data_IF_854139297576
#
_entry.id   IF_854139297576
#
_cell.length_a   1.000
_cell.length_b   1.000
_cell.length_c   1.000
_cell.angle_alpha   90.00
_cell.angle_beta   90.00
_cell.angle_gamma   90.00
#
_symmetry.space_group_name_H-M   'P 1'
#
loop_
_entity.id
_entity.type
_entity.pdbx_description
1 polymer ?
#
# COMPACT_ATOMS: atom_id res chain seq x y z
N UNK A 1 15.59 11.06 10.44
CA UNK A 1 15.33 10.34 8.51
C UNK A 1 15.26 8.76 9.37
N UNK A 2 13.81 8.31 9.29
CA UNK A 2 13.33 6.64 9.57
C UNK A 2 14.51 6.20 8.10
N UNK A 3 14.51 4.45 9.47
CA UNK A 3 15.74 3.43 8.20
C UNK A 3 14.53 2.89 7.21
N UNK A 4 13.17 3.54 6.88
CA UNK A 4 12.22 2.78 6.13
C UNK A 4 12.88 3.16 4.62
N UNK A 5 12.93 4.36 4.63
CA UNK A 5 12.88 5.10 3.00
C UNK A 5 13.91 4.85 1.82
N UNK A 6 15.39 4.01 2.80
CA UNK A 6 16.95 3.72 2.15
C UNK A 6 16.50 2.19 1.45
N UNK A 7 15.62 1.55 1.89
CA UNK A 7 15.55 -0.18 1.23
C UNK A 7 14.42 0.06 0.55
N UNK A 8 13.21 0.76 0.67
CA UNK A 8 12.14 0.54 -0.15
C UNK A 8 11.58 2.12 -0.94
N UNK A 9 11.67 1.67 -2.35
CA UNK A 9 11.64 2.67 -3.38
C UNK A 9 9.95 3.24 -3.43
N UNK A 10 9.60 3.85 -2.46
CA UNK A 10 8.66 3.99 -2.19
C UNK A 10 8.47 5.33 -0.79
N UNK A 11 8.52 6.68 -0.92
CA UNK A 11 8.45 7.66 0.09
C UNK A 11 7.32 7.11 1.05
N UNK A 12 6.90 7.84 2.45
CA UNK A 12 6.40 7.96 3.04
C UNK A 12 4.89 8.64 2.69
N UNK A 13 4.78 9.49 1.99
CA UNK A 13 3.89 10.48 0.93
C UNK A 13 2.96 9.64 0.20
N UNK A 14 3.79 8.95 -0.81
CA UNK A 14 3.14 8.04 -1.67
C UNK A 14 2.67 6.76 -1.08
N UNK A 15 3.33 6.33 0.44
CA UNK A 15 2.47 5.23 0.99
C UNK A 15 1.26 6.08 1.43
N UNK A 16 0.99 7.25 1.93
CA UNK A 16 -0.19 7.91 2.35
C UNK A 16 -1.15 7.81 1.40
N UNK A 17 -0.74 8.60 0.13
CA UNK A 17 -1.64 8.35 -1.18
C UNK A 17 -2.52 6.89 -1.56
N UNK A 18 -1.54 5.67 -1.13
CA UNK A 18 -2.19 4.06 -1.60
C UNK A 18 -2.80 4.61 -0.10
N UNK A 19 -3.24 4.59 1.34
CA UNK A 19 -4.18 4.94 1.84
C UNK A 19 -5.39 5.64 1.67
N UNK A 20 -5.27 6.97 0.99
CA UNK A 20 -6.21 7.83 0.71
C UNK A 20 -7.10 8.05 -0.97
N UNK A 21 -6.13 7.04 -1.16
CA UNK A 21 -6.75 6.81 -3.00
C UNK A 21 -8.03 6.43 -2.83
N UNK A 22 -8.88 6.82 -4.05
CA UNK A 22 -10.04 6.48 -4.00
C UNK A 22 -10.66 5.26 -4.01
N UNK A 23 -10.04 4.14 -4.45
CA UNK A 23 -10.06 3.15 -4.32
C UNK A 23 -8.83 2.02 -3.79
N UNK A 24 -8.66 1.90 -2.67
CA UNK A 24 -7.34 1.32 -1.93
C UNK A 24 -8.11 -0.37 -1.78
N UNK A 25 -7.50 -1.34 -1.99
CA UNK A 25 -7.81 -2.59 -1.87
C UNK A 25 -7.35 -3.07 -1.15
N UNK A 26 -7.54 -3.39 0.64
CA UNK A 26 -7.09 -3.45 1.77
C UNK A 26 -7.26 -5.23 1.72
N UNK A 27 -6.31 -5.86 2.26
CA UNK A 27 -6.51 -7.37 2.57
C UNK A 27 -5.82 -7.49 3.80
N UNK A 28 -6.57 -8.22 4.48
CA UNK A 28 -6.46 -8.85 6.31
C UNK A 28 -6.13 -10.17 6.30
N UNK A 29 -4.76 -10.54 6.85
CA UNK A 29 -4.04 -11.99 7.13
C UNK A 29 -3.47 -11.62 8.44
N UNK A 30 -4.37 -12.39 9.57
CA UNK A 30 -4.20 -12.16 10.82
C UNK A 30 -4.45 -10.51 11.41
N UNK A 31 -3.06 -10.37 12.44
CA UNK A 31 -2.61 -9.01 12.47
C UNK A 31 -2.16 -8.00 11.43
N UNK A 32 -1.63 -8.68 9.97
CA UNK A 32 -1.17 -8.14 8.83
C UNK A 32 -2.36 -7.49 8.45
N UNK A 33 -1.94 -6.05 7.64
CA UNK A 33 -2.87 -5.88 6.74
C UNK A 33 -2.32 -5.64 5.24
N UNK A 34 -2.95 -5.15 4.03
CA UNK A 34 -2.21 -4.89 2.80
C UNK A 34 -2.64 -4.28 2.38
N UNK A 35 -2.33 -3.35 1.26
CA UNK A 35 -2.65 -1.94 1.24
C UNK A 35 -2.67 -2.50 -0.59
N UNK A 36 -3.28 -2.06 -1.68
CA UNK A 36 -2.98 -2.12 -2.78
C UNK A 36 -3.73 -0.79 -3.15
N UNK A 37 -2.81 0.52 -4.12
CA UNK A 37 -3.19 1.46 -4.40
C UNK A 37 -2.47 1.91 -5.75
N UNK A 38 -3.07 3.01 -6.30
CA UNK A 38 -2.13 3.70 -7.17
C UNK A 38 -2.08 5.07 -6.92
N UNK A 39 -0.62 5.65 -6.74
CA UNK A 39 -0.24 6.72 -6.76
C UNK A 39 -0.83 8.14 -7.67
N UNK A 40 -1.07 9.39 -7.08
CA UNK A 40 -1.47 10.48 -8.30
C UNK A 40 -0.44 10.42 -9.57
N UNK A 41 0.43 9.94 -9.78
CA UNK A 41 1.96 9.72 -10.58
C UNK A 41 1.47 9.13 -11.74
N UNK A 42 0.41 7.76 -11.21
CA UNK A 42 0.23 6.43 -11.41
C UNK A 42 0.98 5.35 -11.04
N UNK A 43 1.99 5.05 -9.90
CA UNK A 43 2.73 4.25 -9.59
C UNK A 43 1.79 3.02 -8.54
N UNK A 44 2.36 1.92 -9.00
CA UNK A 44 1.33 1.12 -8.45
C UNK A 44 2.32 0.19 -7.09
N UNK A 45 1.05 0.45 -5.76
CA UNK A 45 2.25 0.16 -4.95
C UNK A 45 1.51 -0.46 -4.10
N UNK A 46 2.36 -1.69 -3.43
CA UNK A 46 1.59 -2.16 -2.12
C UNK A 46 2.38 -2.46 -0.83
N UNK A 47 1.69 -1.63 0.39
CA UNK A 47 2.06 -1.74 1.58
C UNK A 47 2.00 -2.88 2.51
N UNK A 48 2.35 -2.97 3.66
CA UNK A 48 2.32 -3.64 4.51
C UNK A 48 2.25 -3.27 6.02
N UNK A 49 1.10 -3.54 6.33
CA UNK A 49 0.83 -2.69 7.76
C UNK A 49 0.16 -3.32 8.93
N UNK A 50 0.57 -2.46 10.04
CA UNK A 50 -0.11 -2.95 11.44
C UNK A 50 -1.24 -2.40 11.54
N UNK A 51 -2.43 -1.69 12.29
CA UNK A 51 -3.33 -1.47 13.07
C UNK A 51 -2.54 -1.09 14.55
N UNK A 52 -2.08 0.06 15.12
CA UNK A 52 -1.90 0.33 16.51
C UNK A 52 -2.74 0.71 17.47
N UNK A 53 -4.32 1.30 16.72
CA UNK A 53 -5.44 1.45 17.04
C UNK A 53 -6.63 1.74 16.07
N UNK A 54 -7.72 2.62 16.71
CA UNK A 54 -8.49 2.39 15.53
C UNK A 54 -8.01 3.72 14.19
N UNK A 55 -6.93 5.00 14.78
CA UNK A 55 -6.31 5.72 13.67
C UNK A 55 -4.90 5.99 13.46
N UNK A 56 -3.94 4.77 13.79
CA UNK A 56 -2.77 4.66 13.50
C UNK A 56 -2.65 3.70 12.82
N UNK A 57 -1.80 3.62 12.06
CA UNK A 57 -0.92 2.38 11.34
C UNK A 57 0.51 2.56 11.65
N UNK A 58 0.95 1.39 11.92
CA UNK A 58 2.71 1.01 11.77
C UNK A 58 3.13 0.28 10.41
N UNK A 59 3.78 1.21 9.54
CA UNK A 59 4.55 0.73 7.80
C UNK A 59 5.28 -0.47 8.23
N UNK A 60 5.30 -1.69 7.88
CA UNK A 60 6.32 -2.27 8.35
C UNK A 60 6.68 -2.74 6.58
N UNK A 61 6.41 -2.53 5.55
CA UNK A 61 7.42 -2.14 4.12
C UNK A 61 6.12 -1.46 3.20
N UNK A 62 6.88 -0.81 2.22
CA UNK A 62 6.10 -0.70 1.08
C UNK A 62 7.10 -0.68 -0.01
N UNK A 63 6.45 -1.07 -1.51
CA UNK A 63 7.48 -1.30 -2.82
C UNK A 63 6.33 -1.03 -3.68
N UNK A 64 7.52 -1.17 -5.16
CA UNK A 64 6.06 -1.52 -6.01
C UNK A 64 5.35 -2.74 -6.57
N UNK A 65 4.56 -2.50 -6.80
CA UNK A 65 3.99 -3.90 -7.67
C UNK A 65 4.89 -4.63 -8.35
N UNK A 66 4.89 -5.87 -8.19
CA UNK A 66 4.87 -7.11 -8.97
C UNK A 66 3.90 -6.90 -10.22
N UNK A 67 4.61 -7.27 -11.34
CA UNK A 67 3.47 -7.25 -12.62
C UNK A 67 2.04 -8.23 -12.18
N UNK A 68 2.35 -9.47 -11.42
CA UNK A 68 1.23 -10.54 -10.38
C UNK A 68 0.41 -9.71 -9.60
N UNK A 69 1.25 -8.71 -8.83
CA UNK A 69 0.28 -7.83 -7.79
C UNK A 69 -1.04 -7.04 -8.55
N UNK A 70 -0.10 -6.05 -9.55
CA UNK A 70 -0.69 -5.19 -10.45
C UNK A 70 -1.88 -6.29 -11.17
N UNK A 71 -1.56 -6.86 -11.64
CA UNK A 71 -2.56 -7.66 -12.34
C UNK A 71 -3.85 -8.12 -11.21
N UNK A 72 -3.58 -7.94 -10.22
CA UNK A 72 -4.41 -8.95 -9.02
C UNK A 72 -5.39 -7.33 -8.61
N UNK A 73 -4.74 -6.30 -8.53
CA UNK A 73 -5.04 -5.12 -7.82
C UNK A 73 -5.81 -4.88 -9.24
N UNK A 74 -6.02 -4.45 -9.93
CA UNK A 74 -6.42 -3.88 -11.67
C UNK A 74 -8.13 -4.82 -11.44
N UNK A 75 -7.71 -6.46 -11.66
CA UNK A 75 -8.64 -7.07 -11.57
C UNK A 75 -9.84 -6.92 -10.37
N UNK A 76 -9.37 -6.52 -8.96
CA UNK A 76 -9.77 -6.25 -8.48
C UNK A 76 -11.05 -4.70 -8.46
N UNK A 77 -9.80 -3.46 -8.50
CA UNK A 77 -10.31 -2.47 -8.65
C UNK A 77 -11.71 -2.10 -9.63
N UNK A 78 -11.24 -3.10 -11.22
CA UNK A 78 -11.97 -2.89 -12.38
C UNK A 78 -13.54 -4.53 -11.77
N UNK A 79 -13.14 -4.18 -10.45
CA UNK A 79 -14.56 -5.47 -10.69
C UNK A 79 -15.66 -4.55 -9.61
N UNK A 80 -15.46 -3.48 -9.30
CA UNK A 80 -15.87 -2.68 -8.12
C UNK A 80 -16.76 -1.02 -8.86
#
# INVERSE_FOLDING_TARGET
MNKLVQNHHATPEEVEEVFFDDLPHFKKYRDIYHAYGQTVPGRYLFAVFRLLGSDKAKLITAYEMSEKQRRYYQRVKGAG
#
